data_IF_442623929589
#
_entry.id   IF_442623929589
#
_cell.length_a   1.000
_cell.length_b   1.000
_cell.length_c   1.000
_cell.angle_alpha   90.00
_cell.angle_beta   90.00
_cell.angle_gamma   90.00
#
_symmetry.space_group_name_H-M   'P 1'
#
loop_
_entity.id
_entity.type
_entity.pdbx_description
1 polymer ?
#
# COMPACT_ATOMS: atom_id res chain seq x y z
N UNK A 1 13.48 9.11 25.21
CA UNK A 1 12.95 7.76 24.64
C UNK A 1 12.51 8.44 23.87
N UNK A 2 13.07 7.73 22.49
CA UNK A 2 12.80 7.72 20.91
C UNK A 2 11.73 7.31 20.56
N UNK A 3 10.67 7.60 20.07
CA UNK A 3 9.51 7.04 19.93
C UNK A 3 9.19 7.19 18.02
N UNK A 4 9.01 6.05 17.61
CA UNK A 4 9.33 5.57 16.30
C UNK A 4 8.17 6.30 15.24
N UNK A 5 8.03 6.55 14.00
CA UNK A 5 6.64 6.89 13.95
C UNK A 5 6.16 5.87 12.17
N UNK A 6 4.87 5.24 12.72
CA UNK A 6 4.47 4.13 11.83
C UNK A 6 3.64 4.39 10.91
N UNK A 7 3.60 3.13 9.99
CA UNK A 7 2.18 3.34 8.82
C UNK A 7 0.63 3.48 9.13
N UNK A 8 0.06 4.28 8.52
CA UNK A 8 -1.53 4.78 8.20
C UNK A 8 -2.37 3.51 7.36
N UNK A 9 -2.88 2.28 8.42
CA UNK A 9 -4.52 1.72 7.47
C UNK A 9 -4.51 1.83 5.83
N UNK A 10 -5.25 0.13 5.66
CA UNK A 10 -6.52 0.05 5.43
C UNK A 10 -6.90 -1.32 6.18
N UNK A 11 -8.10 -1.60 6.26
CA UNK A 11 -8.67 -2.59 6.70
C UNK A 11 -9.85 -3.36 5.98
N UNK A 12 -8.98 -4.06 4.56
CA UNK A 12 -10.32 -4.75 3.83
C UNK A 12 -11.04 -5.69 4.72
N UNK A 13 -11.68 -6.20 5.48
CA UNK A 13 -12.18 -6.90 5.55
C UNK A 13 -13.38 -8.53 4.78
N UNK A 14 -11.78 -9.07 3.99
CA UNK A 14 -12.08 -9.79 3.39
C UNK A 14 -12.54 -11.13 4.28
N UNK A 15 -14.47 -10.85 4.68
CA UNK A 15 -14.87 -11.74 5.49
C UNK A 15 -14.48 -12.92 5.69
N UNK A 16 -13.64 -13.72 6.59
CA UNK A 16 -12.92 -14.79 7.46
C UNK A 16 -14.25 -15.52 7.23
N UNK A 17 -15.25 -16.03 6.86
CA UNK A 17 -16.03 -17.21 7.07
C UNK A 17 -16.34 -18.06 5.56
N UNK A 18 -15.01 -18.83 5.76
CA UNK A 18 -15.25 -20.29 5.16
C UNK A 18 -14.31 -21.01 5.49
N UNK A 19 -13.83 -20.80 6.63
CA UNK A 19 -12.60 -21.93 7.01
C UNK A 19 -13.16 -22.72 8.26
N UNK A 20 -14.66 -22.53 8.90
CA UNK A 20 -15.06 -23.00 10.23
C UNK A 20 -16.30 -24.05 10.06
N UNK A 21 -16.76 -24.59 9.11
CA UNK A 21 -17.82 -25.51 8.99
C UNK A 21 -17.61 -26.68 7.78
N UNK A 22 -16.91 -27.99 8.68
CA UNK A 22 -16.82 -29.11 7.77
C UNK A 22 -18.18 -30.06 8.13
N UNK A 23 -18.61 -30.64 7.18
CA UNK A 23 -19.56 -31.70 7.21
C UNK A 23 -20.93 -30.52 6.98
N UNK A 24 -22.35 -31.11 5.96
CA UNK A 24 -22.71 -32.27 5.76
C UNK A 24 -23.40 -32.18 4.29
N UNK A 25 -23.88 -33.22 3.97
CA UNK A 25 -24.91 -33.47 2.68
C UNK A 25 -24.41 -33.14 1.42
N UNK A 26 -24.43 -34.11 0.93
CA UNK A 26 -24.77 -34.70 -0.61
C UNK A 26 -26.22 -34.71 -0.98
N UNK A 27 -26.66 -33.99 -2.04
CA UNK A 27 -27.32 -34.44 -2.54
C UNK A 27 -27.49 -34.26 -4.25
N UNK A 28 -27.63 -35.14 -4.82
CA UNK A 28 -27.45 -35.25 -6.05
C UNK A 28 -28.80 -34.77 -7.34
N UNK A 29 -28.71 -33.55 -7.80
CA UNK A 29 -30.02 -33.61 -9.70
C UNK A 29 -28.73 -33.46 -10.60
N UNK A 30 -29.09 -34.66 -11.17
CA UNK A 30 -28.90 -35.23 -12.67
C UNK A 30 -29.68 -34.16 -13.72
N UNK A 31 -29.03 -33.24 -14.80
CA UNK A 31 -29.72 -33.32 -15.76
C UNK A 31 -28.77 -33.22 -16.40
N UNK A 32 -28.32 -34.34 -17.46
CA UNK A 32 -27.52 -34.29 -19.00
C UNK A 32 -27.40 -33.57 -19.82
N UNK A 33 -26.62 -32.82 -20.57
CA UNK A 33 -26.23 -31.96 -21.56
C UNK A 33 -25.31 -32.33 -21.76
N UNK A 34 -24.81 -33.51 -22.83
CA UNK A 34 -23.35 -33.30 -23.49
C UNK A 34 -22.45 -32.58 -24.13
N UNK A 35 -21.66 -32.34 -24.06
CA UNK A 35 -20.79 -30.77 -24.93
C UNK A 35 -19.94 -32.09 -24.63
N UNK A 36 -19.52 -33.03 -26.06
CA UNK A 36 -18.19 -33.57 -26.52
C UNK A 36 -16.97 -32.90 -26.47
N UNK A 37 -16.65 -32.23 -25.26
CA UNK A 37 -14.85 -31.54 -25.55
C UNK A 37 -14.29 -32.44 -26.01
N UNK A 38 -13.57 -31.71 -27.06
CA UNK A 38 -12.62 -32.79 -27.85
C UNK A 38 -11.10 -32.21 -27.25
N UNK A 39 -10.71 -33.75 -26.66
CA UNK A 39 -9.62 -34.02 -25.72
C UNK A 39 -8.48 -33.41 -26.49
N UNK A 40 -8.10 -33.52 -27.44
CA UNK A 40 -7.05 -33.11 -28.16
C UNK A 40 -6.85 -31.46 -28.06
N UNK A 41 -8.16 -31.07 -28.55
CA UNK A 41 -8.09 -29.19 -27.84
C UNK A 41 -8.34 -28.89 -26.60
N UNK A 42 -8.15 -29.51 -25.90
CA UNK A 42 -7.82 -29.42 -24.35
C UNK A 42 -6.52 -29.56 -24.07
N UNK A 43 -5.78 -30.77 -24.82
CA UNK A 43 -4.09 -31.09 -24.51
C UNK A 43 -3.19 -29.75 -25.36
N UNK A 44 -3.96 -29.78 -26.41
CA UNK A 44 -3.11 -28.24 -27.13
C UNK A 44 -3.49 -26.84 -26.56
N UNK A 45 -4.17 -26.62 -25.95
CA UNK A 45 -4.69 -25.73 -24.56
C UNK A 45 -3.78 -25.48 -23.47
N UNK A 46 -3.75 -26.61 -23.23
CA UNK A 46 -2.73 -26.67 -22.14
C UNK A 46 -1.23 -27.02 -22.28
N UNK A 47 -0.97 -27.30 -23.69
CA UNK A 47 0.47 -27.12 -24.26
C UNK A 47 0.93 -26.14 -24.60
N UNK A 48 0.01 -25.10 -24.76
CA UNK A 48 0.10 -23.63 -25.44
C UNK A 48 -0.16 -22.44 -23.89
N UNK A 49 -0.70 -23.03 -23.34
CA UNK A 49 -0.31 -22.13 -21.89
C UNK A 49 0.84 -22.37 -20.95
N UNK A 50 1.26 -23.76 -21.44
CA UNK A 50 2.76 -24.49 -20.49
C UNK A 50 3.80 -24.00 -21.38
N UNK A 51 3.44 -22.92 -22.59
CA UNK A 51 4.43 -22.20 -23.39
C UNK A 51 4.57 -20.71 -23.41
N UNK A 52 3.91 -20.25 -22.34
CA UNK A 52 4.79 -18.97 -21.76
C UNK A 52 6.22 -19.80 -21.56
N UNK A 53 7.00 -18.65 -21.79
CA UNK A 53 8.44 -19.09 -21.82
C UNK A 53 8.60 -19.25 -20.29
N UNK A 54 8.80 -20.68 -19.57
CA UNK A 54 9.37 -20.28 -18.24
C UNK A 54 10.92 -20.04 -18.51
N UNK A 55 11.79 -18.60 -18.87
CA UNK A 55 12.94 -18.31 -19.13
C UNK A 55 13.52 -18.74 -17.24
N UNK A 56 13.87 -20.08 -16.88
CA UNK A 56 14.46 -20.21 -16.00
C UNK A 56 15.50 -19.37 -15.77
N UNK A 57 15.61 -18.26 -15.21
CA UNK A 57 16.89 -17.46 -14.87
C UNK A 57 16.85 -17.71 -13.23
N UNK A 58 18.20 -18.70 -13.42
CA UNK A 58 18.69 -18.62 -11.81
C UNK A 58 19.33 -17.09 -11.46
N UNK A 59 18.94 -16.89 -10.29
CA UNK A 59 19.01 -15.79 -9.70
C UNK A 59 19.21 -16.36 -7.60
N UNK A 60 20.23 -15.69 -7.31
CA UNK A 60 20.48 -15.73 -6.23
C UNK A 60 19.43 -14.91 -4.84
N UNK A 61 18.86 -16.16 -4.07
CA UNK A 61 17.66 -15.46 -3.65
C UNK A 61 18.60 -15.71 -1.75
N UNK A 62 18.49 -14.28 -1.46
CA UNK A 62 19.00 -13.54 0.13
C UNK A 62 19.08 -14.51 0.86
N UNK A 63 17.09 -14.70 1.09
CA UNK A 63 16.60 -15.93 2.04
C UNK A 63 17.38 -17.43 1.85
N UNK A 64 17.65 -17.71 0.95
CA UNK A 64 18.30 -19.08 0.71
C UNK A 64 19.81 -19.71 0.59
N UNK A 65 20.14 -18.39 0.66
CA UNK A 65 21.72 -18.18 -0.07
C UNK A 65 22.27 -18.58 -0.86
N UNK A 66 21.29 -18.88 -1.83
CA UNK A 66 22.02 -19.73 -3.00
C UNK A 66 20.95 -19.50 -4.52
N UNK A 67 21.90 -20.00 -5.35
CA UNK A 67 21.02 -19.60 -6.60
C UNK A 67 19.55 -20.56 -6.73
N UNK A 68 18.35 -19.95 -6.81
CA UNK A 68 17.40 -20.67 -7.11
C UNK A 68 16.74 -20.77 -8.23
N UNK A 69 15.57 -21.25 -8.16
CA UNK A 69 14.91 -21.62 -9.59
C UNK A 69 13.83 -19.89 -8.93
N UNK A 70 13.12 -19.51 -10.04
CA UNK A 70 12.50 -18.49 -9.93
C UNK A 70 11.31 -18.73 -10.56
N UNK A 71 10.15 -17.98 -10.11
CA UNK A 71 8.84 -18.11 -10.92
C UNK A 71 8.37 -16.45 -10.68
N UNK A 72 8.57 -15.79 -12.42
CA UNK A 72 8.25 -15.05 -13.31
C UNK A 72 6.28 -14.48 -13.03
N UNK A 73 5.86 -13.19 -12.00
CA UNK A 73 4.31 -12.82 -11.94
C UNK A 73 4.41 -11.65 -12.77
N UNK A 74 3.43 -11.47 -13.78
CA UNK A 74 3.37 -10.18 -14.07
C UNK A 74 2.15 -9.71 -13.37
N UNK A 75 2.22 -8.32 -13.01
CA UNK A 75 1.57 -7.55 -11.71
C UNK A 75 0.69 -6.91 -12.47
N UNK A 76 -1.00 -6.61 -11.96
CA UNK A 76 -1.97 -5.93 -12.66
C UNK A 76 -1.41 -4.89 -11.65
N UNK A 77 -1.34 -3.65 -12.16
CA UNK A 77 -0.81 -2.55 -11.82
C UNK A 77 -1.68 -1.51 -11.69
N UNK A 78 -3.04 -1.56 -12.88
CA UNK A 78 -3.72 -0.92 -13.31
C UNK A 78 -4.08 0.42 -12.90
N UNK A 79 -4.48 0.74 -11.62
CA UNK A 79 -4.18 1.64 -10.80
C UNK A 79 -3.22 3.10 -10.55
N UNK A 80 -1.79 2.29 -10.55
CA UNK A 80 -1.07 3.14 -10.76
C UNK A 80 -0.61 3.90 -12.48
N UNK A 81 -1.09 3.37 -13.23
CA UNK A 81 -1.24 3.84 -14.69
C UNK A 81 0.31 3.54 -15.54
N UNK A 82 0.94 2.33 -14.80
CA UNK A 82 1.72 2.28 -15.37
C UNK A 82 1.98 1.58 -16.57
N UNK A 83 2.98 2.21 -17.65
CA UNK A 83 2.90 2.15 -18.83
C UNK A 83 3.96 1.13 -19.51
N UNK A 84 5.23 0.77 -18.22
CA UNK A 84 5.43 -0.44 -18.54
C UNK A 84 5.34 -1.87 -17.91
N UNK A 85 6.16 -3.10 -18.67
CA UNK A 85 6.26 -4.39 -17.69
C UNK A 85 6.19 -4.35 -16.66
N UNK A 86 5.58 -4.73 -16.00
CA UNK A 86 6.16 -4.83 -14.37
C UNK A 86 5.48 -6.17 -13.89
N UNK A 87 7.00 -6.80 -13.45
CA UNK A 87 6.68 -8.47 -13.24
C UNK A 87 7.44 -8.63 -11.98
N UNK A 88 6.60 -9.11 -10.80
CA UNK A 88 7.73 -10.30 -9.58
C UNK A 88 7.99 -11.34 -9.84
N UNK A 89 9.39 -11.36 -9.15
CA UNK A 89 9.97 -12.27 -9.31
C UNK A 89 10.37 -13.05 -7.56
N UNK A 90 9.55 -14.32 -7.70
CA UNK A 90 9.77 -14.86 -6.37
C UNK A 90 10.14 -16.66 -6.25
N UNK A 91 11.30 -16.56 -5.62
CA UNK A 91 11.90 -18.01 -5.63
C UNK A 91 10.57 -19.00 -5.35
N UNK A 92 11.19 -19.88 -6.17
CA UNK A 92 10.19 -21.22 -6.30
C UNK A 92 10.42 -22.49 -5.00
N UNK A 93 11.52 -22.04 -4.88
CA UNK A 93 12.44 -23.74 -3.70
C UNK A 93 11.97 -22.92 -1.84
N UNK A 94 11.21 -21.49 -1.96
CA UNK A 94 10.90 -21.28 -0.52
C UNK A 94 9.68 -20.50 -0.48
N UNK A 95 9.14 -19.59 -1.74
CA UNK A 95 8.35 -18.75 -1.98
C UNK A 95 8.65 -17.48 -1.34
N UNK A 96 9.70 -16.87 -1.81
CA UNK A 96 10.55 -15.91 -0.82
C UNK A 96 10.62 -14.79 -1.98
N UNK A 97 10.25 -13.56 -1.55
CA UNK A 97 10.60 -12.31 -2.86
C UNK A 97 11.63 -12.29 -3.13
N UNK A 98 11.92 -12.07 -4.92
CA UNK A 98 13.66 -11.77 -4.78
C UNK A 98 13.67 -10.65 -5.36
N UNK A 99 13.22 -10.09 -6.42
CA UNK A 99 13.00 -8.89 -7.37
C UNK A 99 11.75 -8.53 -7.74
N UNK A 100 11.98 -7.24 -7.85
CA UNK A 100 10.72 -6.51 -8.95
C UNK A 100 11.57 -5.68 -10.18
N UNK A 101 11.19 -6.03 -11.73
CA UNK A 101 11.55 -5.49 -12.94
C UNK A 101 10.63 -4.90 -13.55
N UNK A 102 11.18 -3.65 -14.19
CA UNK A 102 9.92 -2.72 -14.90
C UNK A 102 10.75 -2.79 -15.86
N UNK A 103 10.27 -3.44 -17.30
CA UNK A 103 10.88 -3.68 -18.92
C UNK A 103 12.11 -4.75 -18.62
N UNK A 104 12.41 -5.23 -18.00
CA UNK A 104 13.07 -6.62 -17.69
C UNK A 104 14.33 -5.86 -17.06
N UNK A 105 14.52 -4.74 -16.12
CA UNK A 105 15.83 -3.71 -15.46
C UNK A 105 15.50 -4.03 -14.17
N UNK A 106 16.01 -5.05 -13.17
CA UNK A 106 15.57 -4.82 -11.79
C UNK A 106 15.50 -3.28 -11.22
N UNK A 107 14.22 -3.31 -10.20
CA UNK A 107 14.65 -1.87 -9.09
C UNK A 107 14.60 -2.30 -8.20
N UNK A 108 15.19 -1.50 -6.67
CA UNK A 108 15.08 -1.79 -5.92
C UNK A 108 15.13 -0.50 -5.36
N UNK A 109 15.13 -0.73 -3.91
CA UNK A 109 14.89 0.79 -3.01
C UNK A 109 15.96 1.51 -2.56
N UNK A 110 16.98 0.44 -2.20
CA UNK A 110 18.29 0.33 -1.92
C UNK A 110 19.26 1.22 -2.64
N UNK A 111 18.95 1.11 -4.31
CA UNK A 111 19.80 1.62 -5.09
C UNK A 111 19.38 3.59 -4.87
N UNK A 112 20.71 4.08 -5.47
CA UNK A 112 20.40 5.40 -5.34
C UNK A 112 20.71 5.75 -6.77
N UNK A 113 19.44 6.75 -7.13
CA UNK A 113 19.00 7.50 -8.52
C UNK A 113 19.58 8.84 -8.41
N UNK A 114 20.67 9.19 -9.44
CA UNK A 114 21.08 9.94 -9.47
C UNK A 114 20.35 11.30 -9.95
N UNK A 115 18.96 11.04 -10.99
CA UNK A 115 17.99 11.97 -10.95
C UNK A 115 17.12 12.48 -10.39
N UNK A 116 17.56 11.79 -8.68
CA UNK A 116 16.70 12.27 -7.79
C UNK A 116 17.48 12.86 -6.52
N UNK A 117 18.63 13.58 -6.64
CA UNK A 117 19.65 14.13 -5.29
C UNK A 117 18.92 14.55 -4.26
N UNK A 118 17.80 15.19 -4.44
CA UNK A 118 17.32 16.19 -3.49
C UNK A 118 16.56 15.11 -1.94
N UNK A 119 16.99 16.03 -1.08
CA UNK A 119 16.04 15.77 0.47
C UNK A 119 14.43 15.76 0.38
N UNK A 120 13.48 15.28 -0.61
CA UNK A 120 12.61 15.88 -0.47
C UNK A 120 11.41 15.09 -0.24
N UNK A 121 9.92 15.97 -0.09
CA UNK A 121 8.30 15.08 -0.44
C UNK A 121 8.39 15.04 -2.12
N UNK A 122 8.39 14.37 -2.90
CA UNK A 122 7.58 14.70 -4.62
C UNK A 122 6.91 13.47 -4.98
N UNK A 123 5.80 14.50 -5.77
CA UNK A 123 4.89 13.59 -6.44
C UNK A 123 5.10 12.39 -7.33
N UNK A 124 4.62 11.11 -7.35
CA UNK A 124 5.58 10.32 -8.03
C UNK A 124 4.89 10.35 -9.74
N UNK A 125 6.02 10.32 -10.21
CA UNK A 125 5.69 10.76 -12.00
C UNK A 125 5.86 10.24 -12.83
N UNK A 126 7.19 9.23 -12.74
CA UNK A 126 7.68 8.25 -13.71
C UNK A 126 6.88 6.55 -13.41
N UNK A 127 6.81 5.63 -13.93
CA UNK A 127 6.83 4.21 -14.02
C UNK A 127 7.69 3.45 -12.96
N UNK A 128 9.08 4.47 -12.83
CA UNK A 128 9.67 3.99 -11.68
C UNK A 128 9.52 4.56 -10.60
N UNK A 129 8.93 5.64 -10.43
CA UNK A 129 8.79 5.97 -8.97
C UNK A 129 7.44 5.21 -8.37
N UNK A 130 6.16 4.75 -9.28
CA UNK A 130 4.90 3.86 -9.03
C UNK A 130 5.82 2.96 -8.71
N UNK A 131 6.11 1.91 -9.20
CA UNK A 131 7.19 0.67 -9.27
C UNK A 131 7.75 0.76 -7.59
N UNK A 132 8.48 1.57 -7.14
CA UNK A 132 9.16 2.39 -6.03
C UNK A 132 7.81 2.23 -5.21
N UNK A 133 6.74 2.97 -5.01
CA UNK A 133 6.06 3.14 -4.17
C UNK A 133 5.36 1.58 -3.72
N UNK A 134 5.12 0.66 -5.46
CA UNK A 134 4.45 -0.54 -5.26
C UNK A 134 5.58 -1.48 -4.47
N UNK A 135 7.24 -1.55 -4.54
CA UNK A 135 7.77 -2.23 -3.64
C UNK A 135 7.80 -1.43 -2.40
N UNK A 136 7.78 -0.04 -2.10
CA UNK A 136 7.75 0.06 -0.75
C UNK A 136 6.59 -0.25 0.31
N UNK A 137 4.86 -0.22 -0.49
CA UNK A 137 4.00 -0.65 0.35
C UNK A 137 3.89 -2.26 0.25
N UNK A 138 4.04 -2.99 -0.59
CA UNK A 138 3.29 -4.24 -1.08
C UNK A 138 5.05 -5.52 -0.48
N UNK A 139 5.67 -5.10 -1.05
CA UNK A 139 6.97 -5.56 -0.11
C UNK A 139 7.89 -5.15 0.81
N UNK A 140 8.57 -3.89 1.40
CA UNK A 140 9.23 -3.87 2.21
C UNK A 140 8.28 -3.37 3.38
N UNK A 141 7.66 -2.75 3.05
CA UNK A 141 6.41 -2.99 4.90
C UNK A 141 5.98 -4.28 5.25
N UNK A 142 5.22 -4.72 4.57
CA UNK A 142 4.99 -6.40 5.10
C UNK A 142 6.09 -7.00 5.10
N UNK A 143 7.31 -7.04 4.86
CA UNK A 143 8.34 -8.06 5.41
C UNK A 143 9.25 -7.44 6.30
N UNK A 144 9.64 -6.50 6.60
CA UNK A 144 10.91 -5.73 6.83
C UNK A 144 10.05 -4.70 8.02
N UNK A 145 8.71 -3.96 7.94
CA UNK A 145 8.20 -3.35 9.12
C UNK A 145 7.00 -3.74 9.40
N UNK A 146 6.81 -5.22 9.22
CA UNK A 146 5.20 -5.70 9.48
C UNK A 146 4.55 -4.74 10.38
N UNK A 147 3.19 -4.75 9.75
CA UNK A 147 1.65 -4.35 10.38
C UNK A 147 1.87 -4.78 11.88
N UNK A 148 1.54 -3.68 13.12
CA UNK A 148 1.15 -3.90 14.33
C UNK A 148 -0.35 -3.77 14.75
N UNK A 149 -1.05 -4.82 14.44
CA UNK A 149 -2.87 -4.24 14.85
C UNK A 149 -2.71 -3.58 16.41
N UNK A 150 -1.69 -4.10 17.61
CA UNK A 150 -2.41 -3.35 18.53
C UNK A 150 -1.85 -1.58 18.55
N UNK A 151 -1.08 -1.65 17.18
CA UNK A 151 -0.81 0.48 17.07
C UNK A 151 -1.68 0.88 16.28
N UNK A 152 -2.93 0.16 15.75
CA UNK A 152 -3.40 0.36 14.73
C UNK A 152 -2.91 0.40 13.56
N UNK A 153 -1.84 -0.34 13.39
CA UNK A 153 -1.41 -0.54 11.79
C UNK A 153 -1.96 -1.29 11.18
N UNK A 154 -2.25 -1.78 9.71
CA UNK A 154 -2.39 -2.95 9.25
C UNK A 154 -1.95 -2.28 7.41
N UNK A 155 -1.94 -3.70 7.12
CA UNK A 155 -1.10 -3.92 5.73
C UNK A 155 -1.97 -2.68 4.47
N UNK A 156 -1.41 -2.11 3.34
CA UNK A 156 -1.91 -1.08 2.69
C UNK A 156 -2.52 -2.17 1.27
N UNK A 157 -3.50 -1.23 1.33
CA UNK A 157 -3.84 -1.89 -0.43
C UNK A 157 -3.08 -0.74 -1.54
N UNK A 158 -3.54 -1.52 -2.23
CA UNK A 158 -3.13 -0.77 -3.71
C UNK A 158 -4.16 0.29 -3.55
N UNK A 159 -3.20 1.60 -4.23
CA UNK A 159 -4.05 2.91 -4.31
C UNK A 159 -4.92 3.15 -5.49
N UNK A 160 -6.07 3.74 -5.73
CA UNK A 160 -7.02 3.66 -6.00
C UNK A 160 -6.67 4.78 -7.52
N UNK A 161 -7.05 5.00 -8.58
CA UNK A 161 -6.51 5.91 -10.04
C UNK A 161 -6.29 7.12 -9.94
N UNK A 162 -6.59 7.80 -9.18
CA UNK A 162 -7.06 9.02 -8.71
C UNK A 162 -6.27 9.77 -7.73
N UNK A 163 -5.28 8.45 -7.02
CA UNK A 163 -4.84 9.05 -5.56
C UNK A 163 -3.93 9.46 -5.70
N UNK A 164 -3.37 10.36 -4.95
CA UNK A 164 -2.27 11.50 -5.12
C UNK A 164 -1.19 10.83 -4.30
N UNK A 165 0.13 10.02 -4.98
CA UNK A 165 1.02 9.18 -4.24
C UNK A 165 2.35 10.51 -3.94
N UNK A 166 2.96 10.50 -2.90
CA UNK A 166 4.21 11.16 -2.97
C UNK A 166 5.15 9.99 -2.15
N UNK A 167 6.61 10.25 -2.67
CA UNK A 167 8.01 9.77 -2.02
C UNK A 167 8.60 10.25 -1.50
N UNK A 168 8.91 10.06 -0.31
CA UNK A 168 9.98 10.93 0.16
C UNK A 168 11.91 10.32 0.01
N UNK A 169 12.30 11.27 -0.81
CA UNK A 169 13.85 10.86 -1.53
C UNK A 169 14.38 11.40 -0.54
N UNK A 170 15.43 10.39 0.11
CA UNK A 170 16.79 10.74 1.05
C UNK A 170 18.01 10.44 -0.16
N UNK A 171 18.89 11.43 -0.39
CA UNK A 171 20.19 10.72 -0.89
C UNK A 171 20.45 9.77 -2.00
N UNK A 172 18.91 10.01 -3.07
CA UNK A 172 18.93 9.83 -4.36
C UNK A 172 17.94 8.19 -4.15
N UNK A 173 17.55 7.90 -2.54
CA UNK A 173 16.79 7.03 -2.26
C UNK A 173 15.23 6.67 -2.43
N UNK A 174 14.26 6.22 -2.29
CA UNK A 174 12.95 6.29 -1.72
C UNK A 174 12.80 5.89 -0.60
N UNK A 175 12.68 6.35 0.21
CA UNK A 175 12.54 5.76 1.93
C UNK A 175 10.98 5.78 2.69
N UNK A 176 10.16 6.47 1.52
CA UNK A 176 8.90 5.98 2.29
C UNK A 176 7.99 6.77 1.37
N UNK A 177 6.65 6.93 1.66
CA UNK A 177 5.46 7.73 1.02
C UNK A 177 4.42 7.86 2.23
N UNK A 178 3.52 8.96 1.10
CA UNK A 178 2.02 9.06 1.35
C UNK A 178 1.40 9.46 0.60
N UNK A 179 -0.04 8.91 0.26
CA UNK A 179 -1.28 8.85 -0.58
C UNK A 179 -1.94 9.98 0.18
N UNK A 180 -2.73 10.45 -0.77
CA UNK A 180 -3.88 11.35 -0.47
C UNK A 180 -5.03 11.22 -1.37
N UNK A 181 -6.42 10.76 -1.10
CA UNK A 181 -7.14 10.90 -1.82
C UNK A 181 -7.60 11.88 -1.84
N UNK A 182 -8.06 12.85 -3.49
CA UNK A 182 -7.95 14.35 -3.56
C UNK A 182 -9.91 14.16 -3.24
N UNK A 183 -10.05 15.98 -2.86
CA UNK A 183 -11.49 16.20 -2.89
C UNK A 183 -12.27 15.74 -4.41
N UNK A 184 -13.40 15.26 -4.03
CA UNK A 184 -14.26 14.61 -5.04
C UNK A 184 -14.21 13.21 -5.51
N UNK A 185 -12.84 12.39 -5.01
CA UNK A 185 -13.18 11.47 -4.65
C UNK A 185 -14.09 10.32 -4.45
N UNK A 186 -14.85 9.38 -5.24
CA UNK A 186 -15.87 8.39 -4.32
C UNK A 186 -15.64 7.49 -3.52
N UNK A 187 -16.08 7.48 -1.92
CA UNK A 187 -16.04 6.20 -1.30
C UNK A 187 -16.78 5.24 -2.03
N UNK A 188 -15.41 4.46 -2.12
CA UNK A 188 -16.45 3.39 -2.45
C UNK A 188 -17.50 2.12 -1.46
N UNK A 189 -17.65 2.43 -0.53
CA UNK A 189 -18.33 1.61 0.23
C UNK A 189 -19.53 2.56 0.71
N UNK A 190 -19.74 4.12 0.67
CA UNK A 190 -20.66 4.57 0.87
C UNK A 190 -21.03 5.64 -0.35
N UNK A 191 -20.89 6.08 -1.56
CA UNK A 191 -21.36 6.64 -2.71
C UNK A 191 -20.70 7.84 -2.67
N UNK A 192 -20.56 8.02 -0.87
CA UNK A 192 -20.26 10.11 -1.02
C UNK A 192 -18.69 10.22 -1.53
N UNK A 193 -18.68 11.63 -1.49
CA UNK A 193 -17.41 12.45 -2.16
C UNK A 193 -16.17 12.74 -1.01
N UNK A 194 -15.49 12.44 -0.68
CA UNK A 194 -14.08 13.46 0.05
C UNK A 194 -14.54 14.66 -0.46
N UNK A 195 -14.75 15.53 0.58
CA UNK A 195 -15.35 17.19 0.86
C UNK A 195 -14.00 17.77 0.91
N UNK A 196 -12.77 17.15 1.54
CA UNK A 196 -11.42 17.50 1.74
C UNK A 196 -10.50 16.46 1.28
N UNK A 197 -9.25 16.95 1.09
CA UNK A 197 -8.59 15.84 0.81
C UNK A 197 -7.41 15.23 2.18
N UNK A 198 -7.87 13.82 1.94
CA UNK A 198 -8.17 12.54 2.65
C UNK A 198 -6.25 12.04 2.73
N UNK A 199 -5.70 12.69 3.93
CA UNK A 199 -4.22 11.29 3.81
C UNK A 199 -4.82 10.04 4.37
N UNK A 200 -4.12 9.57 3.38
CA UNK A 200 -4.88 7.74 3.29
C UNK A 200 -4.11 6.62 3.67
N UNK A 201 -2.80 6.73 3.54
CA UNK A 201 -1.70 5.93 4.03
C UNK A 201 -0.51 7.04 4.01
N UNK A 202 0.60 6.59 5.18
CA UNK A 202 1.39 7.27 5.33
C UNK A 202 2.55 5.93 6.07
N UNK A 203 3.93 5.59 5.08
CA UNK A 203 4.62 5.05 5.47
C UNK A 203 6.19 5.72 5.28
N UNK A 204 7.58 5.46 6.52
CA UNK A 204 8.61 5.32 6.51
C UNK A 204 9.39 4.00 6.70
N UNK A 205 10.39 4.05 5.87
CA UNK A 205 10.94 2.65 6.50
C UNK A 205 11.99 2.60 7.61
N UNK A 206 11.62 1.55 8.39
CA UNK A 206 11.80 1.79 9.71
C UNK A 206 13.27 2.41 10.26
N UNK A 207 14.71 2.26 9.82
CA UNK A 207 15.58 2.49 9.49
C UNK A 207 15.94 3.78 9.28
N UNK A 208 14.54 4.40 8.96
CA UNK A 208 15.14 5.87 8.65
C UNK A 208 13.82 7.06 9.73
N UNK A 209 12.92 6.06 10.32
CA UNK A 209 12.17 6.39 11.37
C UNK A 209 12.82 7.30 13.09
N UNK A 210 12.09 7.97 13.48
CA UNK A 210 13.01 8.49 14.42
C UNK A 210 13.97 10.27 13.97
N UNK A 211 13.45 10.34 12.66
CA UNK A 211 14.32 11.59 12.26
C UNK A 211 13.57 13.09 11.87
N UNK A 212 12.13 13.27 11.76
CA UNK A 212 11.27 14.01 12.21
C UNK A 212 10.48 14.23 10.95
N UNK A 213 10.40 12.70 10.32
CA UNK A 213 9.79 12.74 8.96
C UNK A 213 8.25 12.64 8.53
N UNK A 214 7.77 12.50 9.91
CA UNK A 214 6.62 12.50 10.20
C UNK A 214 6.06 13.86 10.14
N UNK A 215 6.87 14.72 10.90
CA UNK A 215 6.70 16.14 11.36
C UNK A 215 6.36 16.95 9.87
N UNK A 216 7.52 16.49 8.76
CA UNK A 216 7.70 17.03 7.67
C UNK A 216 6.15 16.56 6.62
N UNK A 217 5.67 15.23 7.14
CA UNK A 217 4.28 15.16 6.13
C UNK A 217 2.82 15.91 6.03
N UNK A 218 2.83 16.23 7.92
CA UNK A 218 2.03 17.34 8.27
C UNK A 218 2.75 18.37 8.24
N UNK A 219 3.62 18.86 7.83
CA UNK A 219 3.96 20.05 6.99
C UNK A 219 3.99 20.40 5.77
N UNK A 220 3.94 19.26 5.42
CA UNK A 220 3.81 19.40 3.65
C UNK A 220 2.70 19.02 3.28
N UNK A 221 1.63 18.80 4.26
CA UNK A 221 0.13 18.47 3.27
C UNK A 221 -0.69 19.67 3.83
N UNK A 222 -0.42 20.72 5.30
CA UNK A 222 -0.54 21.69 4.86
C UNK A 222 0.15 22.51 4.04
N UNK A 223 1.41 22.60 3.81
CA UNK A 223 1.18 23.80 2.27
C UNK A 223 1.17 23.50 1.10
N UNK A 224 0.75 22.25 0.90
CA UNK A 224 0.34 21.88 -0.33
C UNK A 224 -1.19 22.56 -0.53
N UNK A 225 -2.01 22.20 0.79
CA UNK A 225 -3.61 22.22 1.23
C UNK A 225 -3.80 23.80 1.90
N UNK A 226 -3.20 24.97 1.31
CA UNK A 226 -3.30 25.81 2.74
C UNK A 226 -4.65 26.17 2.62
N UNK A 227 -5.47 25.86 2.60
CA UNK A 227 -7.08 26.68 2.72
C UNK A 227 -7.67 25.67 2.93
N UNK A 228 -7.43 24.30 3.11
CA UNK A 228 -8.55 23.02 3.07
C UNK A 228 -8.56 22.77 4.64
N UNK A 229 -9.22 22.09 4.86
CA UNK A 229 -9.20 21.28 6.25
C UNK A 229 -8.80 19.98 5.34
N UNK A 230 -8.19 19.06 6.21
CA UNK A 230 -7.26 17.72 5.73
C UNK A 230 -8.30 16.95 6.70
N UNK A 231 -7.97 15.78 5.86
CA UNK A 231 -9.01 14.59 6.14
C UNK A 231 -7.88 13.55 6.69
N UNK A 232 -8.05 12.71 7.73
CA UNK A 232 -6.91 11.25 7.83
C UNK A 232 -8.10 9.99 7.64
N UNK A 233 -7.44 9.15 6.97
CA UNK A 233 -8.51 7.81 6.97
C UNK A 233 -8.14 7.15 8.22
N UNK A 234 -9.62 6.39 8.61
CA UNK A 234 -9.88 5.40 9.79
C UNK A 234 -9.44 4.50 10.12
N UNK A 235 -8.48 3.73 10.61
CA UNK A 235 -7.97 4.25 11.99
C UNK A 235 -6.53 5.07 11.81
N UNK A 236 -6.69 5.85 12.64
CA UNK A 236 -5.02 6.09 13.05
C UNK A 236 -4.18 5.90 13.62
N UNK A 237 -3.03 5.63 12.88
CA UNK A 237 -1.85 4.84 14.10
C UNK A 237 -1.46 5.68 14.94
N UNK A 238 -1.31 4.39 15.78
CA UNK A 238 -0.89 5.06 17.31
C UNK A 238 0.36 6.55 17.54
N UNK A 239 1.07 6.27 16.28
CA UNK A 239 2.35 6.84 15.62
C UNK A 239 2.29 8.11 15.35
N UNK A 240 1.06 8.01 14.65
CA UNK A 240 0.78 9.36 13.71
C UNK A 240 -0.39 10.11 14.65
N UNK A 241 -1.35 9.72 15.62
CA UNK A 241 -1.82 10.50 16.91
C UNK A 241 -1.14 10.63 17.24
N UNK A 242 -0.20 10.18 17.97
CA UNK A 242 1.41 11.22 18.65
C UNK A 242 1.08 12.44 17.94
N UNK A 243 2.01 12.14 16.52
CA UNK A 243 2.38 13.73 16.07
C UNK A 243 1.64 14.50 16.02
N UNK A 244 0.15 13.96 15.75
CA UNK A 244 -0.89 15.32 15.41
C UNK A 244 -0.79 15.74 16.61
N UNK A 245 -1.15 14.73 17.71
CA UNK A 245 -1.16 15.72 19.42
C UNK A 245 0.27 16.95 19.51
N UNK A 246 1.38 16.27 19.38
CA UNK A 246 2.20 17.24 19.89
C UNK A 246 2.29 18.11 18.74
N UNK A 247 1.95 17.83 17.32
CA UNK A 247 1.93 19.19 16.04
C UNK A 247 1.10 20.58 16.67
N UNK A 248 -0.10 19.50 17.06
CA UNK A 248 -1.71 20.62 17.31
C UNK A 248 -1.63 21.52 18.40
N UNK A 249 -0.78 20.65 19.61
CA UNK A 249 -0.41 21.46 20.97
C UNK A 249 0.83 22.51 20.41
N UNK A 250 1.46 22.36 19.54
CA UNK A 250 2.55 23.88 19.54
C UNK A 250 2.17 24.70 18.52
N UNK A 251 1.08 23.71 17.71
CA UNK A 251 0.51 25.31 16.54
C UNK A 251 -0.98 25.15 16.89
N UNK A 252 -1.42 26.12 17.45
CA UNK A 252 -2.65 26.31 17.78
C UNK A 252 -3.59 26.48 16.64
N UNK A 253 -3.32 27.17 15.83
CA UNK A 253 -4.19 27.93 14.62
C UNK A 253 -4.29 26.87 13.42
N UNK A 254 -3.66 25.24 13.55
CA UNK A 254 -4.32 24.20 12.82
C UNK A 254 -5.50 23.45 13.44
N UNK A 255 -5.63 23.81 15.09
CA UNK A 255 -6.41 22.79 15.64
C UNK A 255 -8.15 22.54 14.92
N UNK A 256 -8.46 23.34 14.31
CA UNK A 256 -9.31 23.03 13.51
C UNK A 256 -9.54 22.51 12.02
N UNK A 257 -8.29 22.01 11.99
CA UNK A 257 -8.10 21.38 10.43
C UNK A 257 -7.78 20.54 9.95
N UNK A 258 -7.66 19.43 11.11
CA UNK A 258 -7.12 18.40 11.02
C UNK A 258 -8.56 17.47 11.47
N UNK A 259 -8.85 16.79 10.29
CA UNK A 259 -9.99 15.18 10.55
C UNK A 259 -9.51 13.95 10.69
N UNK A 260 -10.42 13.25 11.12
CA UNK A 260 -10.66 11.65 10.95
C UNK A 260 -12.04 11.63 10.22
N UNK A 261 -11.42 10.72 8.96
CA UNK A 261 -12.79 10.50 8.12
C UNK A 261 -12.76 9.00 8.10
N UNK A 262 -13.96 8.65 8.27
CA UNK A 262 -14.84 6.91 8.37
C UNK A 262 -15.19 6.73 7.10
N UNK A 263 -14.82 5.73 6.24
CA UNK A 263 -15.31 5.88 4.88
C UNK A 263 -16.32 4.85 5.40
N UNK A 264 -17.08 4.26 6.30
CA UNK A 264 -17.88 2.84 6.47
C UNK A 264 -18.94 3.16 7.25
N UNK A 265 -18.67 4.23 8.33
CA UNK A 265 -19.61 4.15 9.19
C UNK A 265 -20.50 5.74 8.99
N UNK A 266 -21.85 5.09 9.04
CA UNK A 266 -23.05 6.69 8.56
C UNK A 266 -22.95 7.56 10.05
N UNK A 267 -23.08 6.80 10.91
CA UNK A 267 -23.12 7.86 12.91
C UNK A 267 -22.18 8.65 13.18
N UNK A 268 -21.02 8.28 12.74
CA UNK A 268 -19.28 8.88 13.15
C UNK A 268 -19.03 9.51 11.87
N UNK A 269 -19.61 10.19 10.64
CA UNK A 269 -18.82 10.27 9.24
C UNK A 269 -17.72 11.39 9.33
N UNK A 270 -17.64 12.24 10.65
CA UNK A 270 -16.22 12.98 10.27
C UNK A 270 -15.91 13.20 11.88
N UNK A 271 -14.63 13.20 12.45
CA UNK A 271 -14.36 14.23 13.79
C UNK A 271 -13.11 14.64 13.79
N UNK A 272 -13.09 16.00 14.59
CA UNK A 272 -12.16 16.79 14.69
C UNK A 272 -11.17 15.84 15.91
N UNK A 273 -9.88 15.96 15.06
CA UNK A 273 -9.09 15.23 15.67
C UNK A 273 -8.59 15.57 17.13
N UNK A 274 -8.49 17.12 17.32
CA UNK A 274 -7.84 17.45 18.45
C UNK A 274 -9.31 17.73 19.39
N UNK A 275 -10.14 17.52 19.19
CA UNK A 275 -11.42 17.34 20.29
C UNK A 275 -10.95 15.84 20.87
N UNK A 276 -10.53 14.72 19.47
CA UNK A 276 -10.64 13.42 20.14
C UNK A 276 -8.97 13.02 21.17
N UNK A 277 -8.33 13.93 20.47
CA UNK A 277 -6.78 13.99 21.61
C UNK A 277 -7.18 14.58 23.04
N UNK A 278 -8.30 15.36 23.07
CA UNK A 278 -8.49 16.08 24.21
C UNK A 278 -9.35 15.22 25.07
N UNK A 279 -10.36 14.15 24.69
CA UNK A 279 -10.89 13.41 25.24
C UNK A 279 -10.40 11.87 25.67
N UNK A 280 -9.39 11.48 25.04
CA UNK A 280 -8.17 10.82 25.22
C UNK A 280 -7.34 10.56 26.61
N UNK A 281 -7.32 12.02 27.00
CA UNK A 281 -6.18 12.86 28.38
C UNK A 281 -7.07 13.03 29.42
N UNK A 282 -8.70 12.79 29.46
CA UNK A 282 -9.26 12.90 30.57
C UNK A 282 -9.56 11.13 30.79
#
# INVERSE_FOLDING_TARGET
>A
MCDTLHAIVYQREIHWRYLQSGHVHAHALERKSEKKVNLVEYFSLITTLLASSFRLVKMICSRCEKYVRTKTIQLDLRSLNIQGNVHRIDCIDGTHFVAVTLNDEIINVDDAYCDRPDNEWREVQTDRDKVLFYILSQIVYPNFDAPRPEKYESLYTLVDEFDVILLRWQEGKAIGFYTVKPIGTEILSTKERYIMPVVDSVYIRSEYRNRGFGMEILSDVIARFPNEDIGFSKPISSGMLRLLKTFLTNRKEYRLRFWEIADCDVNESQQLIWCNLKRAAL
#
